data_IF_288060430852
#
_entry.id   IF_288060430852
#
_cell.length_a   1.000
_cell.length_b   1.000
_cell.length_c   1.000
_cell.angle_alpha   90.00
_cell.angle_beta   90.00
_cell.angle_gamma   90.00
#
_symmetry.space_group_name_H-M   'P 1'
#
loop_
_entity.id
_entity.type
_entity.pdbx_description
1 polymer ?
#
# COMPACT_ATOMS: atom_id res chain seq x y z
N UNK A 1 -6.32 -7.00 15.30
CA UNK A 1 -4.84 -6.64 15.99
C UNK A 1 -4.24 -5.08 14.93
N UNK A 2 -4.45 -4.70 13.98
CA UNK A 2 -3.65 -3.80 13.17
C UNK A 2 -4.31 -2.82 13.92
N UNK A 3 -5.03 -2.14 14.31
CA UNK A 3 -5.62 -0.89 15.01
C UNK A 3 -5.09 -1.21 16.47
N UNK A 4 -5.00 -2.18 17.28
CA UNK A 4 -4.08 -1.69 18.78
C UNK A 4 -2.34 -1.51 18.37
N UNK A 5 -2.19 -2.08 16.75
CA UNK A 5 -0.33 -2.03 16.42
C UNK A 5 -0.31 -0.99 16.41
N UNK A 6 -1.20 -0.22 15.78
CA UNK A 6 -0.94 1.42 14.77
C UNK A 6 -1.43 2.54 16.43
N UNK A 7 -2.36 1.78 17.21
CA UNK A 7 -2.55 3.43 18.65
C UNK A 7 -0.95 2.67 19.66
N UNK A 8 -0.64 1.47 19.51
CA UNK A 8 0.72 1.42 20.38
C UNK A 8 1.82 2.15 19.44
N UNK A 9 1.64 1.97 18.55
CA UNK A 9 2.75 2.98 17.25
C UNK A 9 2.87 3.96 17.37
N UNK A 10 1.52 4.85 17.30
CA UNK A 10 1.51 6.75 17.39
C UNK A 10 1.81 6.63 18.78
N UNK A 11 1.48 6.08 19.74
CA UNK A 11 1.57 5.86 21.80
C UNK A 11 3.33 6.45 21.78
N UNK A 12 4.06 5.37 21.15
CA UNK A 12 5.25 4.80 21.63
C UNK A 12 5.91 6.29 20.24
N UNK A 13 5.31 6.41 19.06
CA UNK A 13 5.90 7.80 18.61
C UNK A 13 5.59 9.08 19.60
N UNK A 14 5.01 9.24 19.87
CA UNK A 14 4.77 10.22 21.16
C UNK A 14 5.31 9.99 22.35
N UNK A 15 5.97 9.16 22.75
CA UNK A 15 6.75 9.19 23.96
C UNK A 15 8.15 8.94 23.96
N UNK A 16 8.33 8.44 22.91
CA UNK A 16 10.16 8.48 22.31
C UNK A 16 10.69 9.51 21.34
N UNK A 17 11.54 10.00 22.06
CA UNK A 17 12.40 11.03 21.08
C UNK A 17 12.27 10.29 19.45
N UNK A 18 11.80 11.48 19.15
CA UNK A 18 11.20 11.37 17.43
C UNK A 18 12.26 10.76 16.76
N UNK A 19 13.83 10.95 17.05
CA UNK A 19 14.81 10.39 15.96
C UNK A 19 15.19 8.97 16.39
N UNK A 20 14.63 8.38 17.66
CA UNK A 20 15.43 7.20 18.40
C UNK A 20 13.85 6.32 17.77
N UNK A 21 12.69 6.62 17.50
CA UNK A 21 11.32 5.88 16.90
C UNK A 21 11.44 5.42 15.86
N UNK A 22 12.11 6.48 14.80
CA UNK A 22 12.33 7.00 13.06
C UNK A 22 13.18 5.62 12.98
N UNK A 23 14.56 5.84 13.98
CA UNK A 23 15.55 4.57 13.83
C UNK A 23 15.32 3.03 13.87
N UNK A 24 14.42 2.93 14.82
CA UNK A 24 13.39 1.60 15.03
C UNK A 24 13.00 1.23 14.17
N UNK A 25 11.73 1.89 13.54
CA UNK A 25 10.91 1.72 12.47
C UNK A 25 11.39 1.27 11.13
N UNK A 26 12.81 2.25 11.03
CA UNK A 26 12.77 2.42 9.70
C UNK A 26 14.11 0.76 10.05
N UNK A 27 14.50 0.07 10.99
CA UNK A 27 15.11 -0.89 10.53
C UNK A 27 14.27 -1.69 10.85
N UNK A 28 13.47 -1.82 11.51
CA UNK A 28 12.38 -2.81 11.46
C UNK A 28 11.73 -2.60 9.85
N UNK A 29 11.27 -1.87 9.25
CA UNK A 29 10.36 -2.00 8.19
C UNK A 29 11.71 -2.53 6.89
N UNK A 30 13.06 -2.26 7.23
CA UNK A 30 14.03 -2.17 6.53
C UNK A 30 14.40 -3.93 6.31
N UNK A 31 14.29 -4.65 7.79
CA UNK A 31 14.45 -5.89 8.06
C UNK A 31 13.04 -7.27 7.72
N UNK A 32 12.16 -6.27 7.54
CA UNK A 32 10.78 -6.87 7.53
C UNK A 32 10.75 -7.07 5.46
N UNK A 33 11.31 -6.02 5.37
CA UNK A 33 11.07 -5.76 3.89
C UNK A 33 12.17 -6.66 2.92
N UNK A 34 13.42 -7.08 3.78
CA UNK A 34 14.82 -7.73 2.99
C UNK A 34 13.74 -9.47 3.35
N UNK A 35 13.37 -9.45 4.58
CA UNK A 35 12.28 -10.58 4.98
C UNK A 35 11.30 -11.40 3.44
N UNK A 36 10.87 -10.30 3.64
CA UNK A 36 9.66 -10.58 2.29
C UNK A 36 10.03 -10.61 1.32
N UNK A 37 11.16 -10.00 0.77
CA UNK A 37 11.92 -10.53 -0.49
C UNK A 37 12.26 -11.53 -0.45
N UNK A 38 13.28 -11.72 0.42
CA UNK A 38 13.43 -13.04 -0.11
C UNK A 38 12.53 -14.50 0.36
N UNK A 39 11.94 -14.21 0.75
CA UNK A 39 10.89 -15.29 1.03
C UNK A 39 9.93 -15.54 -0.94
N UNK A 40 9.70 -14.07 -0.94
CA UNK A 40 8.95 -14.07 -2.19
C UNK A 40 10.15 -14.60 -3.48
N UNK A 41 11.44 -14.40 -3.32
CA UNK A 41 12.54 -15.32 -4.53
C UNK A 41 12.09 -16.50 -4.23
N UNK A 42 12.39 -16.99 -2.90
CA UNK A 42 11.72 -18.43 -2.45
C UNK A 42 10.74 -19.02 -3.44
N UNK A 43 9.86 -18.34 -2.86
CA UNK A 43 8.93 -19.15 -3.95
C UNK A 43 8.89 -19.06 -5.33
N UNK A 44 9.71 -17.78 -6.10
CA UNK A 44 9.47 -17.75 -7.48
C UNK A 44 10.49 -18.80 -7.78
N UNK A 45 11.61 -19.14 -6.93
CA UNK A 45 12.60 -20.51 -7.31
C UNK A 45 11.38 -21.87 -6.96
N UNK A 46 10.39 -22.09 -6.48
CA UNK A 46 9.84 -23.10 -6.07
C UNK A 46 10.61 -23.59 -5.31
N UNK A 47 11.39 -22.86 -4.25
CA UNK A 47 11.83 -23.46 -3.00
C UNK A 47 10.32 -23.34 -2.05
N UNK A 48 10.00 -22.83 -1.98
CA UNK A 48 8.58 -22.79 -0.96
C UNK A 48 7.71 -22.61 -1.95
N UNK A 49 6.18 -23.19 -1.25
CA UNK A 49 5.02 -23.21 -2.19
C UNK A 49 4.55 -22.06 -1.32
N UNK A 50 3.68 -21.27 -2.67
CA UNK A 50 3.14 -19.54 -1.86
C UNK A 50 1.90 -20.05 -1.49
N UNK A 51 1.26 -19.34 -1.11
CA UNK A 51 -0.16 -19.64 -0.11
C UNK A 51 -1.24 -19.30 -1.06
N UNK A 52 -0.96 -18.97 -2.48
CA UNK A 52 -2.15 -19.18 -3.21
C UNK A 52 -1.58 -19.50 -4.60
N UNK A 53 -1.96 -20.84 -5.37
CA UNK A 53 -1.91 -21.62 -6.17
C UNK A 53 -2.05 -20.74 -7.50
N UNK A 54 -3.08 -19.74 -7.89
CA UNK A 54 -3.22 -18.75 -8.48
C UNK A 54 -1.78 -17.43 -8.49
N UNK A 55 -1.22 -17.25 -7.64
CA UNK A 55 0.12 -16.35 -7.87
C UNK A 55 1.17 -17.19 -7.33
N UNK A 56 2.44 -16.80 -8.27
CA UNK A 56 3.62 -17.35 -7.72
C UNK A 56 4.46 -16.84 -6.81
N UNK A 57 4.18 -15.83 -6.10
CA UNK A 57 4.63 -14.89 -5.39
C UNK A 57 4.10 -14.43 -4.50
N UNK A 58 3.69 -14.57 -3.39
CA UNK A 58 2.71 -13.50 -2.22
C UNK A 58 3.17 -13.65 -0.77
N UNK A 59 4.79 -13.85 -0.79
CA UNK A 59 5.56 -13.58 0.52
C UNK A 59 5.40 -14.68 1.70
N UNK A 60 4.52 -13.66 2.96
CA UNK A 60 3.33 -14.36 3.90
C UNK A 60 2.23 -14.24 3.99
N UNK A 61 1.56 -13.41 2.46
CA UNK A 61 0.49 -12.89 2.41
C UNK A 61 -0.32 -14.09 1.57
N UNK A 62 -1.74 -13.90 1.58
CA UNK A 62 -2.73 -14.87 1.16
C UNK A 62 -2.51 -14.64 -0.31
N UNK A 63 -1.98 -12.41 -0.55
CA UNK A 63 -2.43 -12.86 -1.96
C UNK A 63 -1.03 -11.45 -3.09
N UNK A 64 -0.73 -12.07 -4.18
CA UNK A 64 0.29 -10.99 -4.39
C UNK A 64 -0.28 -9.73 -4.73
N UNK A 65 -1.69 -8.95 -4.26
CA UNK A 65 -2.21 -7.67 -4.28
C UNK A 65 -1.52 -6.70 -3.24
N UNK A 66 -2.01 -7.65 -1.88
CA UNK A 66 -1.36 -7.20 -0.75
C UNK A 66 0.23 -7.06 -0.28
N UNK A 67 0.65 -8.32 -1.27
CA UNK A 67 2.24 -8.35 -1.08
C UNK A 67 2.94 -7.21 -1.82
N UNK A 68 2.64 -7.10 -2.98
CA UNK A 68 3.33 -5.92 -3.36
C UNK A 68 2.47 -4.35 -3.35
N UNK A 69 1.87 -4.22 -2.60
CA UNK A 69 1.59 -3.06 -1.85
C UNK A 69 2.38 -2.86 -0.61
N UNK A 70 2.73 -3.88 0.24
CA UNK A 70 3.47 -4.24 1.11
C UNK A 70 4.58 -3.64 1.01
N UNK A 71 5.25 -4.44 -0.30
CA UNK A 71 6.57 -3.79 -0.66
C UNK A 71 6.32 -2.53 -1.37
N UNK A 72 5.78 -2.16 -1.78
CA UNK A 72 5.63 -0.42 -2.65
C UNK A 72 5.90 0.36 -0.98
N UNK A 73 5.16 0.20 -0.34
CA UNK A 73 5.01 1.06 1.07
C UNK A 73 6.69 0.97 1.60
N UNK A 74 6.87 0.32 2.29
CA UNK A 74 8.41 -0.34 2.59
C UNK A 74 9.32 0.06 1.84
N UNK A 75 9.42 -0.16 0.31
CA UNK A 75 10.64 0.28 -0.74
C UNK A 75 10.39 2.25 -0.32
N UNK A 76 9.30 2.61 -0.60
CA UNK A 76 9.51 3.99 -0.78
C UNK A 76 9.97 4.94 0.84
N UNK A 77 9.78 4.09 1.55
CA UNK A 77 10.16 4.27 3.30
C UNK A 77 11.36 4.48 3.25
N UNK A 78 12.03 2.95 2.96
CA UNK A 78 13.23 2.89 3.31
C UNK A 78 14.42 3.47 2.41
N UNK A 79 13.74 3.73 1.49
CA UNK A 79 14.64 4.42 0.08
C UNK A 79 14.56 6.01 0.86
N UNK A 80 13.68 6.75 0.88
CA UNK A 80 12.74 7.85 1.75
C UNK A 80 13.98 8.20 2.92
N UNK A 81 14.42 7.22 3.83
CA UNK A 81 15.23 6.99 5.02
C UNK A 81 16.71 7.12 4.36
N UNK A 82 17.24 5.87 3.34
CA UNK A 82 18.65 6.16 2.62
C UNK A 82 18.80 7.36 2.18
N UNK A 83 18.15 8.35 1.72
CA UNK A 83 17.89 9.69 1.38
C UNK A 83 18.70 10.56 2.11
N UNK A 84 17.75 10.25 3.45
CA UNK A 84 18.37 11.11 4.44
C UNK A 84 19.66 11.14 5.45
N UNK A 85 19.98 9.64 5.28
CA UNK A 85 21.43 9.29 6.00
C UNK A 85 22.41 8.95 5.24
N UNK A 86 22.32 9.37 3.83
CA UNK A 86 23.43 9.13 2.93
C UNK A 86 24.59 9.80 3.34
N UNK A 87 24.60 11.30 3.64
CA UNK A 87 25.80 11.65 4.35
C UNK A 87 26.33 12.26 5.82
N UNK A 88 25.71 11.13 6.52
CA UNK A 88 25.52 11.16 8.23
C UNK A 88 27.13 10.46 8.28
N UNK A 89 27.57 11.20 9.11
CA UNK A 89 28.80 10.96 9.84
C UNK A 89 28.69 9.91 11.24
N UNK A 90 27.65 9.91 11.65
CA UNK A 90 27.50 8.68 12.32
C UNK A 90 27.20 7.23 12.19
N UNK A 91 27.95 6.31 12.78
CA UNK A 91 28.11 4.88 12.53
C UNK A 91 26.61 4.10 12.70
N UNK A 92 25.73 4.45 13.53
CA UNK A 92 24.52 3.80 13.56
C UNK A 92 23.71 4.26 12.14
N UNK A 93 23.55 5.31 11.49
CA UNK A 93 22.73 5.72 10.60
C UNK A 93 23.34 5.34 8.86
N UNK A 94 24.90 5.58 9.27
CA UNK A 94 25.57 4.81 8.07
C UNK A 94 24.88 3.00 8.04
N UNK A 95 24.91 2.99 9.13
CA UNK A 95 24.44 0.74 8.90
C UNK A 95 22.72 0.92 8.46
N UNK A 96 22.08 2.31 9.51
CA UNK A 96 20.84 2.24 8.77
C UNK A 96 20.61 2.55 7.45
N UNK A 97 21.80 3.20 6.79
CA UNK A 97 21.78 3.61 5.37
C UNK A 97 22.00 2.27 4.07
N UNK A 98 22.84 1.88 4.90
CA UNK A 98 23.11 0.35 3.73
C UNK A 98 22.31 -0.55 4.23
N UNK A 99 21.11 -0.85 5.46
CA UNK A 99 20.16 -1.75 5.21
C UNK A 99 19.25 -1.05 4.66
N UNK A 100 19.03 -0.07 4.35
CA UNK A 100 17.70 0.64 3.69
C UNK A 100 17.90 0.27 2.50
N UNK A 101 19.12 1.00 2.13
CA UNK A 101 19.66 0.88 0.64
C UNK A 101 19.39 -0.51 -0.05
N UNK A 102 20.19 -1.66 0.84
CA UNK A 102 20.47 -3.24 0.31
C UNK A 102 18.85 -3.76 -0.10
N UNK A 103 18.05 -3.57 1.16
CA UNK A 103 16.72 -3.94 1.18
C UNK A 103 15.91 -3.28 0.48
N UNK A 104 15.95 -2.00 0.35
CA UNK A 104 14.93 -1.27 -0.73
C UNK A 104 15.60 -1.75 -2.31
N UNK A 105 16.37 -1.95 -2.31
CA UNK A 105 16.66 -2.78 -3.97
C UNK A 105 16.52 -3.99 -4.01
N UNK A 106 16.48 -5.14 -3.03
CA UNK A 106 15.96 -6.53 -2.85
C UNK A 106 14.13 -6.08 -3.49
N UNK A 107 13.85 -5.21 -2.15
CA UNK A 107 12.18 -5.08 -3.13
C UNK A 107 11.83 -4.67 -4.38
N UNK A 108 12.73 -3.36 -4.69
CA UNK A 108 12.63 -3.27 -6.62
C UNK A 108 12.57 -4.39 -7.36
N UNK A 109 13.62 -5.63 -6.93
CA UNK A 109 13.83 -6.56 -8.31
C UNK A 109 12.68 -7.31 -7.73
N UNK A 110 11.90 -7.72 -6.75
CA UNK A 110 11.03 -8.52 -6.18
C UNK A 110 9.15 -7.99 -7.24
N UNK A 111 9.19 -6.68 -6.81
CA UNK A 111 8.15 -5.81 -7.15
C UNK A 111 7.62 -6.24 -8.66
N UNK A 112 8.55 -6.37 -9.57
CA UNK A 112 7.79 -6.87 -10.97
C UNK A 112 7.13 -8.07 -10.96
N UNK A 113 7.66 -9.15 -10.30
CA UNK A 113 7.69 -10.60 -9.80
C UNK A 113 6.51 -10.64 -9.02
N UNK A 114 5.72 -9.73 -8.22
CA UNK A 114 4.69 -10.23 -7.82
C UNK A 114 3.61 -10.08 -8.66
N UNK A 115 3.65 -9.14 -9.95
CA UNK A 115 2.34 -9.02 -10.59
C UNK A 115 1.34 -7.62 -9.94
N UNK A 116 1.50 -7.30 -8.69
CA UNK A 116 1.15 -6.19 -8.21
C UNK A 116 0.71 -4.68 -8.75
N UNK A 117 -0.40 -4.54 -9.82
CA UNK A 117 -0.89 -3.20 -10.66
C UNK A 117 -0.35 -2.23 -9.19
N UNK A 118 -1.67 -2.38 -8.19
CA UNK A 118 -1.36 -1.50 -7.54
C UNK A 118 -0.29 -1.05 -6.62
N UNK A 119 0.46 -2.11 -5.67
CA UNK A 119 2.21 -1.87 -6.20
C UNK A 119 3.04 -1.13 -6.71
N UNK A 120 3.05 -1.41 -7.79
CA UNK A 120 3.54 -0.10 -9.05
C UNK A 120 2.89 1.03 -8.66
N UNK A 121 1.41 1.29 -8.81
CA UNK A 121 0.99 2.68 -8.33
C UNK A 121 1.61 3.32 -7.48
N UNK A 122 1.26 2.60 -6.52
CA UNK A 122 1.52 3.05 -4.97
C UNK A 122 3.15 3.37 -5.52
N UNK A 123 4.27 2.43 -5.65
CA UNK A 123 5.52 2.76 -5.37
C UNK A 123 5.62 4.67 -6.72
N UNK A 124 5.26 4.19 -7.40
CA UNK A 124 4.89 5.36 -8.46
C UNK A 124 4.81 6.88 -7.74
N UNK A 125 3.55 6.60 -7.39
CA UNK A 125 2.88 8.06 -6.85
C UNK A 125 3.73 8.62 -5.28
N UNK A 126 4.24 7.11 -4.46
CA UNK A 126 5.33 7.72 -3.48
C UNK A 126 6.88 8.55 -3.88
N UNK A 127 7.09 7.78 -5.38
CA UNK A 127 8.33 8.11 -5.45
C UNK A 127 8.10 9.75 -5.95
N UNK A 128 7.15 10.09 -7.41
CA UNK A 128 6.61 11.41 -7.86
C UNK A 128 6.42 12.33 -6.59
N UNK A 129 5.83 12.28 -5.14
CA UNK A 129 5.06 12.61 -4.15
C UNK A 129 6.42 13.17 -3.32
N UNK A 130 7.64 12.32 -3.10
CA UNK A 130 8.80 12.09 -2.61
C UNK A 130 9.75 13.51 -3.58
N UNK A 131 9.76 13.37 -4.53
CA UNK A 131 10.05 13.98 -5.79
C UNK A 131 10.20 15.86 -5.46
N UNK A 132 8.18 15.64 -5.40
CA UNK A 132 7.79 17.09 -5.35
C UNK A 132 8.40 17.67 -3.50
N UNK A 133 8.09 17.19 -2.81
CA UNK A 133 8.25 17.69 -1.53
C UNK A 133 9.43 17.84 -1.32
N UNK A 134 10.41 17.03 -1.50
CA UNK A 134 12.37 17.01 -0.52
C UNK A 134 12.82 18.17 -1.41
N UNK A 135 13.20 19.39 -1.08
CA UNK A 135 13.91 20.47 -2.05
C UNK A 135 15.36 20.05 -2.23
N UNK A 136 15.53 19.20 -1.73
CA UNK A 136 17.09 18.68 -2.62
C UNK A 136 17.29 17.69 -3.49
N UNK A 137 15.78 16.35 -3.33
CA UNK A 137 15.53 15.74 -4.61
C UNK A 137 14.92 16.39 -5.58
N UNK A 138 13.97 17.55 -5.39
CA UNK A 138 13.76 18.66 -6.59
C UNK A 138 14.88 19.03 -7.17
N UNK A 139 16.35 19.68 -7.08
CA UNK A 139 17.62 19.70 -7.77
C UNK A 139 17.77 18.46 -8.46
N UNK A 140 17.82 17.51 -7.95
CA UNK A 140 18.26 16.02 -8.35
C UNK A 140 18.15 15.86 -9.71
N UNK A 141 16.33 15.73 -9.24
CA UNK A 141 15.19 15.10 -10.22
C UNK A 141 15.43 16.14 -11.72
N UNK A 142 15.77 17.65 -11.35
CA UNK A 142 15.64 18.78 -12.32
C UNK A 142 16.70 18.46 -13.56
N UNK A 143 17.92 18.01 -12.86
CA UNK A 143 18.88 17.81 -13.43
C UNK A 143 18.88 16.51 -14.08
N UNK A 144 18.03 15.13 -13.69
CA UNK A 144 17.80 13.99 -14.24
C UNK A 144 16.92 14.12 -14.47
N UNK A 145 16.38 14.85 -15.40
CA UNK A 145 15.06 14.81 -15.56
C UNK A 145 14.54 13.42 -16.80
N UNK A 146 15.74 13.31 -17.65
CA UNK A 146 15.71 12.12 -18.93
C UNK A 146 15.60 11.38 -18.26
N UNK A 147 16.64 10.62 -16.86
CA UNK A 147 16.77 9.72 -16.41
C UNK A 147 15.05 8.96 -15.80
N UNK A 148 14.43 10.28 -15.37
CA UNK A 148 13.15 10.18 -14.32
C UNK A 148 11.76 9.49 -15.29
N UNK A 149 12.12 10.66 -16.64
CA UNK A 149 10.97 10.47 -17.78
C UNK A 149 11.11 8.34 -18.03
N UNK A 150 12.42 8.18 -18.35
CA UNK A 150 12.53 6.88 -18.60
C UNK A 150 12.46 5.81 -17.93
N UNK A 151 12.38 5.93 -16.45
CA UNK A 151 12.05 4.71 -15.19
C UNK A 151 10.28 5.62 -15.27
N UNK A 152 9.98 6.49 -15.10
CA UNK A 152 8.36 6.72 -15.37
C UNK A 152 7.95 5.91 -16.44
N UNK A 153 8.15 6.11 -17.72
CA UNK A 153 7.92 5.28 -18.95
C UNK A 153 8.20 3.71 -18.91
N UNK A 154 9.51 3.42 -18.66
CA UNK A 154 9.56 1.49 -18.26
C UNK A 154 8.58 1.32 -17.15
N UNK A 155 7.75 1.57 -16.61
CA UNK A 155 7.12 1.58 -14.93
C UNK A 155 5.59 1.50 -16.12
N UNK A 156 5.76 2.69 -16.07
CA UNK A 156 4.14 2.66 -17.07
C UNK A 156 4.06 1.19 -18.30
N UNK A 157 5.06 0.75 -19.26
CA UNK A 157 5.15 0.18 -19.85
C UNK A 157 4.87 -1.39 -19.43
N UNK A 158 5.69 -1.79 -18.21
CA UNK A 158 5.37 -2.63 -17.34
C UNK A 158 4.37 -3.06 -16.70
N UNK A 159 3.43 -1.29 -16.34
CA UNK A 159 2.00 -1.65 -15.43
C UNK A 159 1.45 -2.10 -16.92
N UNK A 160 1.12 -1.25 -18.19
CA UNK A 160 0.25 -1.60 -19.13
C UNK A 160 0.28 -2.89 -19.43
N UNK A 161 1.83 -3.96 -19.42
CA UNK A 161 1.45 -5.03 -19.66
C UNK A 161 1.36 -5.90 -18.94
N UNK A 162 1.45 -5.88 -17.51
CA UNK A 162 0.57 -6.43 -16.46
C UNK A 162 -0.99 -6.05 -16.49
N UNK A 163 -1.18 -5.27 -16.89
CA UNK A 163 -3.01 -4.84 -17.02
C UNK A 163 -3.32 -6.09 -18.00
N UNK A 164 -2.77 -5.66 -19.11
CA UNK A 164 -3.56 -6.93 -20.32
C UNK A 164 -3.36 -8.38 -20.16
N UNK A 165 -2.50 -8.82 -19.15
CA UNK A 165 -2.16 -10.36 -18.78
C UNK A 165 -3.28 -10.60 -17.69
N UNK A 166 -3.48 -9.87 -17.20
CA UNK A 166 -4.74 -9.86 -15.68
C UNK A 166 -5.99 -8.98 -16.07
N UNK A 167 -6.32 -8.76 -17.40
CA UNK A 167 -7.89 -8.76 -17.83
C UNK A 167 -8.88 -8.89 -17.10
N UNK A 168 -9.10 -10.29 -16.51
CA UNK A 168 -10.42 -11.06 -16.21
C UNK A 168 -10.06 -10.50 -14.48
N UNK A 169 -9.03 -10.62 -13.65
CA UNK A 169 -8.85 -9.93 -12.84
C UNK A 169 -9.14 -8.64 -12.50
N UNK A 170 -8.95 -7.94 -13.60
CA UNK A 170 -9.93 -6.08 -13.18
C UNK A 170 -11.25 -6.32 -13.47
N UNK A 171 -11.76 -7.20 -14.43
CA UNK A 171 -13.23 -7.11 -15.03
C UNK A 171 -14.16 -7.82 -13.18
N UNK A 172 -13.26 -8.81 -12.64
CA UNK A 172 -13.93 -9.55 -11.30
C UNK A 172 -13.57 -8.74 -10.36
N UNK A 173 -12.92 -7.36 -10.31
CA UNK A 173 -13.03 -6.62 -9.26
C UNK A 173 -13.84 -5.32 -9.68
N UNK A 174 -14.05 -4.73 -10.91
CA UNK A 174 -15.62 -3.80 -10.93
C UNK A 174 -16.95 -4.69 -10.58
N UNK A 175 -17.12 -5.68 -10.98
CA UNK A 175 -18.20 -6.67 -10.82
C UNK A 175 -18.05 -6.33 -9.03
N UNK A 176 -16.93 -6.56 -8.28
CA UNK A 176 -16.94 -6.67 -6.78
C UNK A 176 -17.96 -5.50 -6.40
N UNK A 177 -17.02 -4.61 -6.69
CA UNK A 177 -17.26 -3.10 -6.38
C UNK A 177 -18.71 -2.29 -6.47
N UNK A 178 -18.91 -2.93 -7.79
CA UNK A 178 -20.49 -2.85 -7.91
C UNK A 178 -21.73 -3.18 -6.88
N UNK A 179 -21.01 -5.05 -6.28
CA UNK A 179 -21.57 -5.49 -5.13
C UNK A 179 -21.97 -4.87 -4.22
N UNK A 180 -20.53 -4.51 -3.83
CA UNK A 180 -20.48 -3.79 -2.36
C UNK A 180 -20.98 -2.41 -2.42
N UNK A 181 -21.00 -1.16 -3.86
CA UNK A 181 -22.00 -0.26 -3.74
C UNK A 181 -23.42 -0.56 -3.29
N UNK A 182 -24.03 -1.38 -3.84
CA UNK A 182 -25.22 -2.13 -4.08
C UNK A 182 -25.71 -2.36 -2.21
N UNK A 183 -24.67 -2.83 -2.02
CA UNK A 183 -24.61 -3.14 -0.22
C UNK A 183 -24.86 -2.19 0.59
N UNK A 184 -24.02 -1.38 -0.10
CA UNK A 184 -23.95 -0.05 0.77
C UNK A 184 -24.93 0.84 0.59
N UNK A 185 -25.77 1.07 -0.67
CA UNK A 185 -27.24 1.69 -1.23
C UNK A 185 -28.33 1.02 -0.17
N UNK A 186 -28.12 -0.50 0.04
CA UNK A 186 -29.30 -1.18 1.15
C UNK A 186 -29.18 -0.54 2.40
N UNK A 187 -27.99 -0.10 3.03
CA UNK A 187 -27.91 0.68 4.42
C UNK A 187 -26.86 1.45 4.60
N UNK A 188 -27.64 2.95 4.09
CA UNK A 188 -26.36 4.17 3.42
C UNK A 188 -25.73 4.32 4.60
N UNK A 189 -26.21 4.85 5.66
CA UNK A 189 -26.13 5.36 6.88
C UNK A 189 -25.50 4.64 8.00
N UNK A 190 -25.77 3.40 8.42
CA UNK A 190 -25.18 2.44 9.59
C UNK A 190 -24.78 1.84 9.19
N UNK A 191 -24.60 1.20 8.11
CA UNK A 191 -24.12 0.06 7.19
C UNK A 191 -24.67 -0.91 7.72
N UNK A 192 -24.29 -2.43 7.62
CA UNK A 192 -24.54 -3.71 7.91
C UNK A 192 -24.21 -4.05 9.61
N UNK A 193 -22.95 -3.26 9.77
CA UNK A 193 -22.09 -4.03 11.14
C UNK A 193 -21.12 -4.60 10.72
N UNK A 194 -20.35 -4.21 12.25
CA UNK A 194 -19.04 -4.84 12.19
C UNK A 194 -18.60 -6.16 11.85
N UNK A 195 -17.61 -6.64 10.73
CA UNK A 195 -17.73 -8.07 10.05
C UNK A 195 -18.57 -8.56 8.81
N UNK A 196 -19.81 -7.86 9.08
CA UNK A 196 -20.70 -8.45 8.02
C UNK A 196 -20.45 -7.90 6.74
N UNK A 197 -19.26 -7.53 6.19
CA UNK A 197 -19.02 -7.02 4.93
C UNK A 197 -19.26 -8.27 3.63
N UNK A 198 -18.69 -9.36 4.03
CA UNK A 198 -18.58 -9.98 3.37
C UNK A 198 -20.42 -10.88 3.24
N UNK A 199 -21.18 -10.98 4.57
CA UNK A 199 -22.58 -11.03 4.07
C UNK A 199 -23.61 -10.62 3.22
N UNK A 200 -23.17 -9.28 3.64
CA UNK A 200 -23.69 -8.09 2.67
C UNK A 200 -23.55 -7.94 1.47
N UNK A 201 -22.61 -8.48 1.19
CA UNK A 201 -21.61 -8.40 -0.47
C UNK A 201 -22.51 -9.89 -1.01
N UNK A 202 -22.57 -10.79 -0.40
CA UNK A 202 -23.57 -12.16 -0.64
C UNK A 202 -24.86 -12.04 -0.98
N UNK A 203 -25.70 -10.77 -0.16
CA UNK A 203 -26.88 -10.56 -0.36
C UNK A 203 -27.36 -9.93 -1.34
N UNK A 204 -26.35 -8.81 -1.58
CA UNK A 204 -26.33 -7.92 -3.16
C UNK A 204 -26.17 -8.62 -4.37
N UNK A 205 -25.08 -9.70 -4.48
CA UNK A 205 -25.09 -10.62 -5.67
C UNK A 205 -26.10 -11.70 -5.70
N UNK A 206 -26.61 -11.70 -4.99
CA UNK A 206 -27.51 -13.03 -4.71
C UNK A 206 -29.27 -11.99 -5.57
N UNK A 207 -29.37 -11.14 -5.15
CA UNK A 207 -30.06 -10.39 -5.43
C UNK A 207 -29.96 -9.42 -6.86
N UNK A 208 -28.49 -9.30 -7.62
CA UNK A 208 -28.21 -9.32 -8.47
C UNK A 208 -28.82 -10.22 -9.30
N UNK A 209 -28.36 -11.34 -9.30
CA UNK A 209 -28.19 -12.26 -10.51
C UNK A 209 -29.65 -13.46 -10.23
N UNK A 210 -30.89 -12.79 -8.88
CA UNK A 210 -32.17 -13.01 -9.41
C UNK A 210 -32.86 -11.98 -9.92
N UNK A 211 -32.56 -10.48 -10.03
CA UNK A 211 -33.28 -9.44 -10.56
C UNK A 211 -33.09 -9.23 -11.85
N UNK A 212 -31.80 -9.54 -12.13
CA UNK A 212 -30.94 -9.14 -13.48
C UNK A 212 -30.94 -10.40 -14.64
N UNK A 213 -30.82 -9.85 -15.85
CA UNK A 213 -30.24 -10.85 -16.92
C UNK A 213 -29.51 -11.20 -16.49
N UNK A 214 -29.37 -12.70 -16.23
CA UNK A 214 -28.01 -13.38 -16.76
C UNK A 214 -27.06 -13.10 -17.32
N UNK A 215 -26.31 -12.45 -17.39
CA UNK A 215 -24.91 -11.98 -18.45
C UNK A 215 -23.50 -13.25 -17.87
N UNK A 216 -23.58 -14.04 -18.96
CA UNK A 216 -22.47 -15.50 -19.04
C UNK A 216 -21.08 -14.85 -18.68
N UNK A 217 -20.47 -13.36 -18.72
CA UNK A 217 -19.62 -13.25 -18.28
C UNK A 217 -19.38 -12.74 -17.05
N UNK A 218 -20.81 -11.98 -16.40
CA UNK A 218 -20.61 -11.47 -15.02
C UNK A 218 -20.85 -13.01 -14.54
N UNK A 219 -21.10 -13.62 -14.85
CA UNK A 219 -21.62 -15.19 -13.86
C UNK A 219 -20.05 -16.09 -13.67
N UNK A 220 -19.74 -15.81 -14.37
CA UNK A 220 -18.02 -16.13 -15.12
C UNK A 220 -17.00 -15.89 -14.02
N UNK A 221 -17.21 -14.38 -13.91
CA UNK A 221 -16.26 -13.51 -13.14
C UNK A 221 -17.11 -13.43 -11.58
N UNK A 222 -17.92 -13.89 -11.09
CA UNK A 222 -18.89 -13.49 -9.93
C UNK A 222 -18.08 -14.88 -9.07
N UNK A 223 -17.93 -14.67 -7.95
CA UNK A 223 -16.55 -15.42 -7.15
C UNK A 223 -17.35 -14.67 -5.39
N UNK A 224 -17.07 -15.75 -4.56
CA UNK A 224 -17.06 -15.49 -2.85
C UNK A 224 -15.57 -14.89 -2.47
N UNK A 225 -15.45 -13.55 -2.75
CA UNK A 225 -14.11 -12.77 -2.46
C UNK A 225 -13.74 -12.82 -1.48
N UNK A 226 -13.32 -13.26 -0.37
CA UNK A 226 -12.50 -13.36 0.87
C UNK A 226 -12.07 -11.86 1.07
N UNK A 227 -11.70 -10.65 0.67
CA UNK A 227 -11.63 -9.27 0.92
C UNK A 227 -12.11 -8.53 0.25
N UNK A 228 -12.55 -7.43 0.53
CA UNK A 228 -13.20 -6.86 -0.14
C UNK A 228 -12.43 -5.89 -1.48
N UNK A 229 -11.92 -5.56 -1.62
CA UNK A 229 -10.42 -5.11 -2.10
C UNK A 229 -10.13 -3.62 -2.46
N UNK A 230 -11.26 -2.96 -1.39
CA UNK A 230 -11.59 -1.63 -0.96
C UNK A 230 -12.14 -1.61 0.06
N UNK A 231 -10.54 -1.24 0.75
CA UNK A 231 -11.24 -0.97 2.44
C UNK A 231 -12.03 0.05 2.49
N UNK A 232 -12.52 1.22 1.81
CA UNK A 232 -13.50 2.25 1.79
C UNK A 232 -14.58 2.07 1.31
N UNK A 233 -14.66 1.23 0.43
CA UNK A 233 -16.29 0.01 0.23
C UNK A 233 -16.51 -0.84 1.57
N UNK A 234 -15.64 -1.31 1.93
CA UNK A 234 -15.76 -2.49 3.31
C UNK A 234 -16.45 -1.55 4.43
N UNK A 235 -15.45 -0.36 4.73
CA UNK A 235 -15.92 0.98 5.83
C UNK A 235 -17.45 1.11 5.36
N UNK A 236 -17.96 1.22 4.02
CA UNK A 236 -18.78 1.87 3.94
C UNK A 236 -20.08 0.47 4.66
N UNK A 237 -19.63 -0.84 3.46
CA UNK A 237 -20.81 -1.79 4.14
C UNK A 237 -20.93 -1.93 5.19
N UNK A 238 -19.88 -2.17 6.26
CA UNK A 238 -19.97 -2.12 7.78
C UNK A 238 -20.46 -1.34 8.15
N UNK A 239 -20.03 -0.18 8.57
CA UNK A 239 -21.05 1.31 9.32
C UNK A 239 -21.29 2.28 8.58
N UNK A 240 -21.63 2.31 6.94
CA UNK A 240 -22.03 2.99 6.17
C UNK A 240 -21.41 4.37 5.87
N UNK A 241 -22.19 5.45 5.71
CA UNK A 241 -21.67 6.45 5.32
C UNK A 241 -20.80 7.25 6.50
N UNK A 242 -21.39 7.51 7.60
CA UNK A 242 -21.25 7.71 8.98
C UNK A 242 -19.85 7.49 8.76
N UNK A 243 -19.62 6.15 8.84
CA UNK A 243 -18.59 5.48 9.79
C UNK A 243 -17.22 5.98 8.54
N UNK A 244 -17.62 5.70 7.35
CA UNK A 244 -16.45 6.43 6.11
C UNK A 244 -16.01 7.66 6.29
N UNK A 245 -16.73 8.85 6.90
CA UNK A 245 -16.94 10.02 6.99
C UNK A 245 -15.89 9.95 8.73
N UNK A 246 -16.07 9.86 9.16
CA UNK A 246 -15.32 9.57 10.33
C UNK A 246 -14.06 9.05 10.31
N UNK A 247 -13.58 7.87 9.39
CA UNK A 247 -12.64 7.54 9.12
C UNK A 247 -11.90 8.46 8.14
N UNK A 248 -12.21 8.77 7.28
CA UNK A 248 -11.15 9.94 6.81
C UNK A 248 -11.30 11.48 7.44
N UNK A 249 -12.19 11.69 8.29
CA UNK A 249 -11.81 12.41 9.41
C UNK A 249 -10.67 12.14 10.23
N UNK A 250 -10.43 11.18 10.93
CA UNK A 250 -9.35 10.40 11.57
C UNK A 250 -8.32 10.74 10.92
N UNK A 251 -8.05 10.62 9.76
CA UNK A 251 -7.17 10.44 9.24
C UNK A 251 -6.50 11.86 8.40
N UNK A 252 -7.77 12.72 8.19
CA UNK A 252 -7.24 13.95 7.49
C UNK A 252 -6.23 14.57 9.23
N UNK A 253 -7.30 14.86 10.14
CA UNK A 253 -6.72 15.22 11.55
C UNK A 253 -5.76 14.46 11.86
N UNK A 254 -5.32 13.09 11.58
CA UNK A 254 -3.84 12.42 11.62
C UNK A 254 -2.80 13.51 11.35
N UNK A 255 -2.93 13.41 10.42
CA UNK A 255 -2.34 14.03 9.13
C UNK A 255 -2.11 15.49 9.31
N UNK A 256 -2.96 16.65 9.37
CA UNK A 256 -2.90 17.81 10.05
C UNK A 256 -1.93 18.00 11.19
N UNK A 257 -2.40 17.04 12.42
CA UNK A 257 -1.56 16.84 13.73
C UNK A 257 -0.12 16.94 13.39
N UNK A 258 0.47 15.99 12.27
CA UNK A 258 1.56 15.45 11.90
C UNK A 258 2.46 16.90 11.05
N UNK A 259 2.07 17.40 10.48
CA UNK A 259 2.15 18.47 9.67
C UNK A 259 2.32 19.93 10.24
N UNK A 260 1.52 20.13 11.64
CA UNK A 260 1.71 21.07 12.55
C UNK A 260 2.49 21.02 13.53
N UNK A 261 3.13 19.83 14.04
CA UNK A 261 4.29 19.65 14.79
C UNK A 261 5.47 19.72 14.15
N UNK A 262 5.28 20.29 13.03
CA UNK A 262 6.75 19.89 12.13
C UNK A 262 6.89 21.67 12.09
N UNK A 263 5.58 22.64 11.87
CA UNK A 263 6.00 23.36 11.93
C UNK A 263 6.80 24.81 12.55
N UNK A 264 6.68 24.43 13.92
CA UNK A 264 7.24 24.65 15.42
C UNK A 264 8.28 24.13 15.83
N UNK A 265 9.77 23.29 14.57
CA UNK A 265 10.90 23.00 14.61
C UNK A 265 11.34 22.87 13.38
N UNK A 266 12.39 24.18 13.07
CA UNK A 266 12.79 24.30 11.71
C UNK A 266 13.73 23.38 11.17
N UNK A 267 13.42 22.89 10.39
CA UNK A 267 13.78 22.17 9.07
C UNK A 267 13.15 21.37 8.22
N UNK A 268 13.57 21.85 7.14
CA UNK A 268 12.73 21.69 5.59
C UNK A 268 12.29 20.16 5.24
N UNK A 269 13.14 19.19 6.20
CA UNK A 269 13.34 17.75 5.22
C UNK A 269 12.62 17.23 5.78
N UNK A 270 11.53 17.40 7.29
CA UNK A 270 11.03 16.50 7.88
C UNK A 270 8.99 16.11 7.06
N UNK A 271 9.03 16.79 5.72
CA UNK A 271 7.79 17.30 5.66
C UNK A 271 7.63 16.03 4.72
N UNK A 272 8.73 15.37 4.14
CA UNK A 272 8.65 14.21 2.89
C UNK A 272 8.45 13.20 4.02
N UNK A 273 8.75 12.61 5.03
CA UNK A 273 8.69 11.49 5.50
C UNK A 273 7.55 11.67 5.65
N UNK A 274 6.24 12.35 6.07
CA UNK A 274 4.97 12.04 6.76
C UNK A 274 4.31 11.70 5.91
N UNK A 275 4.51 12.37 4.57
CA UNK A 275 3.44 12.07 3.12
C UNK A 275 3.94 10.81 2.55
N UNK A 276 4.54 9.92 3.07
CA UNK A 276 5.07 8.46 2.45
C UNK A 276 4.58 7.72 3.14
N UNK A 277 4.12 7.61 4.35
CA UNK A 277 3.87 6.98 5.19
C UNK A 277 2.36 7.09 5.45
N UNK A 278 1.54 8.17 4.94
CA UNK A 278 0.15 8.11 4.92
C UNK A 278 -0.61 8.01 3.42
#
# INVERSE_FOLDING_TARGET
MVFLATVLFSLALFVCRREVAERIVVSALSLWLAYESVLGIMQLLGIIVSHNSMCPMTGDFANSGPYGGFLAVCIAVVFAAAWRWRDSVNLYDRILFWLSSVSGCLGIVVLPASMSRTGFAALLVSAVAFALIDTESKSYFKSHKWLILSVVAVAFVVGAGAFCLKKDSALGRFHIWEMELRAIADKPLTGHGFGKALGAYGDAQAEYFETEERDQERVRIAGCPEYAFNEYLRMGMEFGILGLLLSVAVIVLGTMMLCHSDSSFHHKSNCAYTTIIL
#
